data_IF_303643808552
#
_entry.id   IF_303643808552
#
_cell.length_a   1.000
_cell.length_b   1.000
_cell.length_c   1.000
_cell.angle_alpha   90.00
_cell.angle_beta   90.00
_cell.angle_gamma   90.00
#
_symmetry.space_group_name_H-M   'P 1'
#
loop_
_entity.id
_entity.type
_entity.pdbx_description
1 polymer ?
#
# COMPACT_ATOMS: atom_id res chain seq x y z
N UNK A 1 -6.19 3.62 -20.43
CA UNK A 1 -5.56 3.88 -19.06
C UNK A 1 -6.37 2.73 -18.48
N UNK A 2 -7.98 2.66 -18.42
CA UNK A 2 -9.22 1.78 -18.07
C UNK A 2 -8.44 0.65 -18.21
N UNK A 3 -8.57 -0.14 -19.33
CA UNK A 3 -7.90 -1.75 -19.23
C UNK A 3 -6.79 -2.03 -18.62
N UNK A 4 -6.13 -1.69 -18.05
CA UNK A 4 -4.58 -2.15 -17.51
C UNK A 4 -4.99 -2.22 -15.79
N UNK A 5 -5.82 -1.32 -15.35
CA UNK A 5 -6.38 -1.35 -14.34
C UNK A 5 -6.96 -2.66 -13.40
N UNK A 6 -8.20 -3.08 -14.70
CA UNK A 6 -8.58 -4.10 -14.53
C UNK A 6 -7.97 -5.37 -14.11
N UNK A 7 -7.29 -5.64 -14.63
CA UNK A 7 -6.39 -7.07 -15.07
C UNK A 7 -5.58 -7.28 -13.50
N UNK A 8 -5.27 -5.89 -12.49
CA UNK A 8 -3.95 -6.28 -11.60
C UNK A 8 -4.76 -6.10 -9.97
N UNK A 9 -6.09 -5.79 -9.93
CA UNK A 9 -7.30 -6.49 -9.51
C UNK A 9 -8.48 -6.84 -9.48
N UNK A 10 -8.07 -7.85 -10.57
CA UNK A 10 -9.73 -9.03 -10.59
C UNK A 10 -9.40 -9.96 -9.65
N UNK A 11 -10.79 -9.89 -9.11
CA UNK A 11 -11.42 -10.94 -8.15
C UNK A 11 -12.31 -11.27 -8.43
N UNK A 12 -13.01 -12.60 -8.27
CA UNK A 12 -14.01 -13.36 -8.52
C UNK A 12 -14.76 -13.01 -9.18
N UNK A 13 -15.25 -13.52 -10.18
CA UNK A 13 -16.30 -14.28 -10.78
C UNK A 13 -15.66 -15.46 -11.91
N UNK A 14 -16.74 -15.72 -12.43
CA UNK A 14 -16.06 -16.54 -13.90
C UNK A 14 -16.44 -15.61 -14.87
N UNK A 15 -15.14 -15.27 -14.92
CA UNK A 15 -14.97 -14.25 -16.11
C UNK A 15 -14.12 -15.04 -17.01
N UNK A 16 -15.01 -14.69 -18.02
CA UNK A 16 -14.54 -15.12 -19.49
C UNK A 16 -13.29 -14.83 -20.12
N UNK A 17 -12.13 -15.55 -20.22
CA UNK A 17 -10.53 -15.42 -20.10
C UNK A 17 -10.13 -15.34 -21.80
N UNK A 18 -10.60 -16.81 -22.30
CA UNK A 18 -10.70 -16.85 -23.26
C UNK A 18 -11.26 -17.92 -24.06
N UNK A 19 -11.06 -18.32 -25.48
CA UNK A 19 -11.44 -19.57 -26.20
C UNK A 19 -10.58 -20.35 -26.72
N UNK A 20 -10.18 -21.52 -26.22
CA UNK A 20 -9.34 -22.51 -26.57
C UNK A 20 -9.72 -23.70 -27.67
N UNK A 21 -9.55 -24.54 -28.30
CA UNK A 21 -9.39 -25.48 -28.66
C UNK A 21 -10.01 -26.57 -27.41
N UNK A 22 -10.87 -27.90 -27.35
CA UNK A 22 -11.45 -28.97 -26.54
C UNK A 22 -9.95 -29.41 -27.13
N UNK A 23 -9.57 -30.01 -25.32
CA UNK A 23 -8.58 -31.02 -25.36
C UNK A 23 -9.46 -32.06 -24.73
N UNK A 24 -9.25 -33.53 -24.80
CA UNK A 24 -10.27 -34.51 -23.86
C UNK A 24 -9.16 -34.37 -22.89
N UNK A 25 -10.46 -34.45 -22.01
CA UNK A 25 -10.64 -34.26 -20.21
C UNK A 25 -11.24 -32.83 -19.93
N UNK A 26 -11.30 -32.00 -20.93
CA UNK A 26 -12.34 -30.91 -20.58
C UNK A 26 -13.51 -31.29 -20.15
N UNK A 27 -13.98 -30.52 -19.74
CA UNK A 27 -15.81 -30.22 -19.17
C UNK A 27 -16.31 -29.93 -20.43
N UNK A 28 -17.10 -31.06 -20.83
CA UNK A 28 -17.76 -30.81 -22.10
C UNK A 28 -19.02 -29.41 -21.62
N UNK A 29 -19.16 -29.21 -20.85
CA UNK A 29 -20.44 -28.23 -20.20
C UNK A 29 -19.82 -26.69 -20.47
N UNK A 30 -18.72 -26.63 -20.58
CA UNK A 30 -17.93 -25.52 -21.04
C UNK A 30 -17.68 -25.27 -22.42
N UNK A 31 -18.09 -25.95 -23.57
CA UNK A 31 -18.09 -25.78 -24.63
C UNK A 31 -19.11 -24.91 -25.46
N UNK A 32 -18.26 -23.71 -25.87
CA UNK A 32 -19.21 -22.89 -26.84
C UNK A 32 -20.24 -23.20 -27.84
N UNK A 33 -21.24 -23.37 -28.06
CA UNK A 33 -21.74 -23.83 -29.21
C UNK A 33 -21.97 -23.34 -30.49
N UNK A 34 -21.60 -21.37 -29.62
CA UNK A 34 -21.86 -20.16 -30.60
C UNK A 34 -20.50 -20.42 -31.85
N UNK A 35 -19.33 -20.58 -31.12
CA UNK A 35 -17.83 -20.46 -31.79
C UNK A 35 -17.77 -21.50 -32.41
N UNK A 36 -18.30 -23.20 -31.90
CA UNK A 36 -18.29 -24.35 -32.28
C UNK A 36 -18.42 -24.29 -33.97
N UNK A 37 -20.07 -23.69 -33.83
CA UNK A 37 -20.51 -23.78 -35.31
C UNK A 37 -20.34 -23.02 -36.46
N UNK A 38 -19.49 -22.29 -35.66
CA UNK A 38 -18.92 -21.17 -37.24
C UNK A 38 -17.22 -21.70 -37.10
N UNK A 39 -16.53 -22.23 -36.28
CA UNK A 39 -14.93 -22.70 -36.75
C UNK A 39 -14.41 -24.17 -37.10
N UNK A 40 -15.48 -25.16 -37.29
CA UNK A 40 -15.26 -26.44 -37.23
C UNK A 40 -15.00 -27.27 -36.35
N UNK A 41 -14.61 -26.37 -35.49
CA UNK A 41 -13.37 -26.82 -33.95
C UNK A 41 -14.47 -26.94 -32.68
N UNK A 42 -13.90 -28.09 -31.69
CA UNK A 42 -14.68 -27.38 -30.61
C UNK A 42 -13.93 -26.75 -29.84
N UNK A 43 -14.59 -25.54 -29.38
CA UNK A 43 -13.92 -24.60 -28.38
C UNK A 43 -14.56 -24.43 -26.92
N UNK A 44 -13.53 -24.62 -26.05
CA UNK A 44 -14.09 -24.90 -24.93
C UNK A 44 -13.91 -22.86 -24.17
N UNK A 45 -14.77 -22.75 -23.27
CA UNK A 45 -14.93 -21.37 -22.55
C UNK A 45 -13.88 -21.19 -21.40
N UNK A 46 -12.66 -20.92 -21.36
CA UNK A 46 -11.74 -21.03 -19.82
C UNK A 46 -12.32 -19.79 -19.42
N UNK A 47 -12.62 -20.44 -18.07
CA UNK A 47 -13.17 -19.96 -17.15
C UNK A 47 -11.85 -19.18 -15.83
N UNK A 48 -11.28 -18.40 -15.48
CA UNK A 48 -10.97 -18.28 -14.13
C UNK A 48 -11.67 -18.34 -13.26
N UNK A 49 -11.63 -19.14 -12.29
CA UNK A 49 -12.13 -18.99 -10.33
C UNK A 49 -11.28 -18.20 -10.06
N UNK A 50 -12.22 -16.46 -10.24
CA UNK A 50 -11.78 -15.68 -9.86
C UNK A 50 -12.54 -15.57 -8.25
N UNK A 51 -11.52 -15.71 -7.32
CA UNK A 51 -11.47 -16.09 -5.76
C UNK A 51 -11.70 -14.90 -5.04
N UNK A 52 -12.61 -14.32 -4.47
CA UNK A 52 -13.08 -13.37 -4.15
C UNK A 52 -11.72 -12.64 -2.87
N UNK A 53 -11.20 -11.75 -3.46
CA UNK A 53 -9.86 -11.53 -2.99
C UNK A 53 -9.95 -10.68 -1.40
N UNK A 54 -9.88 -10.73 -0.74
CA UNK A 54 -9.94 -9.83 0.66
C UNK A 54 -8.60 -9.14 0.53
N UNK A 55 -8.47 -7.30 0.54
CA UNK A 55 -7.65 -7.01 1.04
C UNK A 55 -7.84 -6.54 2.33
N UNK A 56 -6.81 -5.75 3.11
CA UNK A 56 -6.69 -5.31 4.07
C UNK A 56 -5.23 -3.69 4.13
N UNK A 57 -6.08 -2.74 4.21
CA UNK A 57 -5.12 -1.71 4.25
C UNK A 57 -4.74 -1.30 5.75
N UNK A 58 -3.32 -1.24 5.62
CA UNK A 58 -2.61 -1.33 7.12
C UNK A 58 -2.08 0.55 6.81
N UNK A 59 -2.62 1.50 7.84
CA UNK A 59 -2.36 2.74 7.53
C UNK A 59 -1.50 3.18 8.44
N UNK A 60 -0.34 3.66 8.60
CA UNK A 60 0.30 4.74 9.28
C UNK A 60 0.07 5.85 8.99
N UNK A 61 -0.66 6.28 10.42
CA UNK A 61 -1.03 8.04 10.91
C UNK A 61 -0.58 8.30 11.83
N UNK A 62 1.07 7.89 12.19
CA UNK A 62 2.06 8.80 12.93
C UNK A 62 2.04 10.17 12.93
N UNK A 63 2.98 11.30 13.90
CA UNK A 63 2.79 12.47 13.60
C UNK A 63 3.88 12.50 12.56
N UNK A 64 4.68 11.96 11.91
CA UNK A 64 6.07 11.77 10.54
C UNK A 64 5.25 12.23 9.32
N UNK A 65 3.85 11.31 8.90
CA UNK A 65 3.39 11.34 8.44
C UNK A 65 2.35 12.74 7.82
N UNK A 66 2.05 13.74 9.13
CA UNK A 66 2.10 15.14 8.54
C UNK A 66 2.92 15.93 7.91
N UNK A 67 3.73 15.29 8.02
CA UNK A 67 4.96 16.47 7.73
C UNK A 67 4.97 16.75 5.68
N UNK A 68 5.38 17.44 5.05
CA UNK A 68 5.60 17.99 3.67
C UNK A 68 5.03 19.04 3.19
N UNK A 69 4.63 19.12 2.11
CA UNK A 69 3.81 20.48 1.90
C UNK A 69 2.30 20.77 2.37
N UNK A 70 2.24 22.12 2.83
CA UNK A 70 0.95 22.35 3.34
C UNK A 70 -0.18 21.99 2.46
N UNK A 71 0.32 22.18 1.25
CA UNK A 71 -1.19 21.65 0.33
C UNK A 71 -1.35 20.32 0.22
N UNK A 72 -0.22 19.36 0.31
CA UNK A 72 -0.17 17.93 0.48
C UNK A 72 0.69 17.38 1.09
N UNK A 73 0.56 17.27 2.64
CA UNK A 73 1.46 16.21 2.92
C UNK A 73 1.34 14.56 3.23
N UNK A 74 2.30 13.90 3.52
CA UNK A 74 2.31 12.44 3.25
C UNK A 74 0.80 12.35 3.38
N UNK A 75 0.26 12.45 4.75
CA UNK A 75 -1.19 12.24 5.24
C UNK A 75 -2.32 12.27 4.26
N UNK A 76 -2.06 13.32 3.78
CA UNK A 76 -3.09 13.32 2.22
C UNK A 76 -3.08 12.63 1.14
N UNK A 77 -1.33 12.07 0.94
CA UNK A 77 -1.17 11.33 -0.21
C UNK A 77 -1.56 9.95 0.39
N UNK A 78 -1.18 9.60 1.66
CA UNK A 78 -1.88 8.61 2.07
C UNK A 78 -3.43 8.12 1.93
N UNK A 79 -3.83 9.33 2.81
CA UNK A 79 -5.54 9.05 2.16
C UNK A 79 -6.40 8.90 0.77
N UNK A 80 -5.47 9.54 -0.42
CA UNK A 80 -5.68 9.67 -1.48
C UNK A 80 -5.66 7.87 -2.21
N UNK A 81 -4.47 7.55 -1.57
CA UNK A 81 -4.07 6.17 -2.07
C UNK A 81 -4.97 5.45 -1.95
N UNK A 82 -5.22 5.06 -0.06
CA UNK A 82 -6.00 4.29 0.78
C UNK A 82 -7.87 4.19 0.20
N UNK A 83 -7.97 5.64 -0.49
CA UNK A 83 -9.43 5.58 -0.84
C UNK A 83 -9.76 5.47 -2.14
N UNK A 84 -8.49 5.29 -2.90
CA UNK A 84 -8.43 5.02 -4.10
C UNK A 84 -7.76 3.41 -4.17
N UNK A 85 -7.40 2.88 -3.34
CA UNK A 85 -7.30 1.41 -3.54
C UNK A 85 -8.28 0.80 -3.24
N UNK A 86 -9.16 1.17 -2.14
CA UNK A 86 -10.21 0.27 -1.77
C UNK A 86 -11.51 0.84 -2.56
N UNK A 87 -11.43 1.82 -3.39
CA UNK A 87 -12.33 2.45 -4.23
C UNK A 87 -12.26 0.79 -5.56
N UNK A 88 -10.88 0.86 -6.02
CA UNK A 88 -10.31 -0.27 -7.33
C UNK A 88 -10.92 -1.36 -6.57
N UNK A 89 -10.41 -1.72 -5.40
CA UNK A 89 -10.49 -3.02 -5.12
C UNK A 89 -12.16 -3.66 -4.71
N UNK A 90 -12.96 -2.62 -3.65
CA UNK A 90 -14.71 -2.45 -3.89
C UNK A 90 -15.72 -2.70 -5.17
N UNK A 91 -14.84 -2.03 -6.19
CA UNK A 91 -15.72 -1.85 -7.38
C UNK A 91 -15.59 -3.27 -8.32
N UNK A 92 -14.54 -3.78 -8.48
CA UNK A 92 -14.00 -4.83 -8.52
C UNK A 92 -14.72 -6.61 -7.72
N UNK A 93 -15.78 -6.03 -6.80
CA UNK A 93 -16.22 -6.93 -6.01
C UNK A 93 -15.30 -7.82 -5.01
N UNK A 94 -14.16 -7.43 -4.54
CA UNK A 94 -13.41 -7.43 -3.75
C UNK A 94 -13.53 -7.27 -2.47
N UNK A 95 -13.02 -7.54 -0.91
CA UNK A 95 -13.82 -6.82 0.18
C UNK A 95 -12.16 -6.20 0.51
N UNK A 96 -12.46 -5.18 0.72
CA UNK A 96 -11.30 -4.16 1.43
C UNK A 96 -11.73 -4.09 3.24
N UNK A 97 -10.85 -4.37 4.16
CA UNK A 97 -10.38 -4.07 5.49
C UNK A 97 -9.13 -2.63 5.63
N UNK A 98 -9.77 -2.31 6.68
CA UNK A 98 -8.55 -1.31 6.80
C UNK A 98 -7.98 -1.19 8.42
N UNK A 99 -7.08 -1.05 8.70
CA UNK A 99 -6.39 -0.82 10.30
C UNK A 99 -5.71 0.67 10.49
N UNK A 100 -6.21 1.63 10.62
CA UNK A 100 -5.57 2.62 11.22
C UNK A 100 -4.80 2.99 12.50
N UNK A 101 -3.41 3.23 11.97
CA UNK A 101 -2.37 3.07 13.47
C UNK A 101 -2.01 4.86 14.09
N UNK A 102 -2.08 4.53 14.78
CA UNK A 102 -1.40 6.16 15.33
C UNK A 102 -0.86 6.29 16.80
N UNK A 103 0.90 5.32 16.77
CA UNK A 103 1.29 4.71 17.76
C UNK A 103 -0.32 3.30 18.29
N UNK A 104 -1.15 3.41 17.94
CA UNK A 104 -2.05 2.78 19.09
C UNK A 104 -2.63 2.47 17.63
N UNK A 105 -3.66 1.35 17.71
CA UNK A 105 -4.59 0.98 17.20
C UNK A 105 -6.05 1.93 16.69
N UNK A 106 -5.88 2.99 16.69
CA UNK A 106 -7.02 4.09 16.15
C UNK A 106 -8.39 3.23 16.24
N UNK A 107 -8.49 2.30 14.99
CA UNK A 107 -9.87 2.16 14.07
C UNK A 107 -9.36 0.80 13.60
N UNK A 108 -10.30 0.03 13.26
CA UNK A 108 -10.34 -1.25 12.30
C UNK A 108 -11.62 -1.27 12.14
N UNK A 109 -12.00 -1.24 10.77
CA UNK A 109 -12.52 -1.70 9.18
C UNK A 109 -12.81 -2.97 9.05
N UNK A 110 -13.74 -4.13 9.47
CA UNK A 110 -13.49 -5.29 9.08
C UNK A 110 -13.81 -4.96 7.76
N UNK A 111 -13.33 -6.61 6.83
CA UNK A 111 -13.57 -6.27 5.24
C UNK A 111 -14.61 -6.31 4.64
N UNK A 112 -15.33 -5.70 3.77
CA UNK A 112 -16.39 -5.30 2.94
C UNK A 112 -16.53 -5.02 1.53
N UNK A 113 -17.21 -5.44 0.89
CA UNK A 113 -16.88 -4.75 -0.80
C UNK A 113 -18.05 -3.62 -0.96
N UNK A 114 -18.33 -2.72 0.13
CA UNK A 114 -19.90 -2.39 -0.50
C UNK A 114 -19.18 -0.62 -0.07
N UNK A 115 -19.85 0.21 -1.13
CA UNK A 115 -19.39 1.55 -1.01
C UNK A 115 -19.57 2.19 0.04
N UNK A 116 -20.19 2.00 1.24
CA UNK A 116 -20.11 2.53 2.26
C UNK A 116 -18.85 1.74 3.38
N UNK A 117 -18.42 1.19 2.74
CA UNK A 117 -16.82 0.84 3.08
C UNK A 117 -15.84 2.02 3.17
N UNK A 118 -16.07 2.20 2.09
CA UNK A 118 -15.08 3.27 1.04
C UNK A 118 -15.44 4.33 1.77
N UNK A 119 -16.50 4.69 2.07
CA UNK A 119 -17.27 6.47 2.73
C UNK A 119 -16.23 6.11 4.36
N UNK A 120 -16.75 4.35 4.44
CA UNK A 120 -16.41 4.63 6.41
C UNK A 120 -14.58 4.80 6.55
N UNK A 121 -13.82 4.43 5.55
CA UNK A 121 -12.55 4.76 5.67
C UNK A 121 -12.45 6.39 5.16
N UNK A 122 -12.77 6.53 3.67
CA UNK A 122 -12.61 8.01 3.51
C UNK A 122 -12.98 9.02 5.42
N UNK A 123 -13.99 8.72 6.03
CA UNK A 123 -14.52 9.63 7.26
C UNK A 123 -12.95 9.37 8.17
N UNK A 124 -12.83 7.88 8.33
CA UNK A 124 -11.86 7.62 9.17
C UNK A 124 -10.94 9.03 8.98
N UNK A 125 -10.14 8.58 7.64
CA UNK A 125 -8.89 9.22 7.41
C UNK A 125 -8.90 10.72 7.27
N UNK A 126 -10.40 11.06 7.48
CA UNK A 126 -10.38 12.57 7.25
C UNK A 126 -10.61 13.32 8.81
N UNK A 127 -10.56 12.40 10.32
CA UNK A 127 -10.44 12.79 11.46
C UNK A 127 -8.99 12.98 11.88
N UNK A 128 -8.65 13.99 12.70
CA UNK A 128 -7.19 14.60 12.94
C UNK A 128 -6.80 13.24 13.97
N UNK A 129 -5.06 12.78 13.42
CA UNK A 129 -4.57 12.12 14.37
C UNK A 129 -4.25 12.43 15.66
N UNK A 130 -4.29 11.26 16.20
CA UNK A 130 -4.24 11.62 18.30
C UNK A 130 -2.62 11.62 17.98
N UNK A 131 -2.22 12.82 18.34
CA UNK A 131 -1.06 13.19 19.07
C UNK A 131 -0.82 12.91 20.45
N UNK A 132 -0.07 11.70 20.65
CA UNK A 132 0.47 11.24 21.41
C UNK A 132 1.59 11.77 22.54
N UNK A 133 2.63 12.08 21.25
CA UNK A 133 4.13 12.20 21.43
C UNK A 133 4.67 11.30 21.92
N UNK A 134 4.39 10.06 21.47
CA UNK A 134 5.39 9.15 21.25
C UNK A 134 5.99 8.52 20.10
N UNK A 135 6.98 8.02 20.49
CA UNK A 135 8.08 7.87 19.02
C UNK A 135 7.05 6.20 17.81
N UNK A 136 7.16 6.50 16.93
CA UNK A 136 6.06 5.71 16.34
C UNK A 136 6.75 4.20 16.57
N UNK A 137 5.90 3.02 16.71
CA UNK A 137 6.29 1.69 16.87
C UNK A 137 5.68 0.69 15.63
N UNK A 138 5.77 0.82 14.81
CA UNK A 138 4.83 0.01 13.32
C UNK A 138 5.26 -1.95 13.88
N UNK A 139 5.73 -2.07 14.74
CA UNK A 139 5.55 -3.70 15.58
C UNK A 139 4.27 -3.50 16.09
N UNK A 140 3.60 -2.62 16.90
CA UNK A 140 2.50 -2.80 17.11
C UNK A 140 1.32 -3.42 16.39
N UNK A 141 1.18 -2.49 15.01
CA UNK A 141 0.64 -2.02 13.71
C UNK A 141 0.58 -3.64 13.12
N UNK A 142 1.48 -4.23 13.06
CA UNK A 142 1.92 -5.73 12.49
C UNK A 142 1.46 -6.52 13.39
N UNK A 143 1.92 -6.89 14.23
CA UNK A 143 1.34 -8.07 15.27
C UNK A 143 0.21 -8.03 15.59
N UNK A 144 -0.74 -7.10 15.87
CA UNK A 144 -2.10 -6.77 15.44
C UNK A 144 -2.45 -7.16 14.23
N UNK A 145 -2.19 -7.06 12.83
CA UNK A 145 -2.34 -7.19 11.63
C UNK A 145 -2.51 -8.95 11.78
N UNK A 146 -1.12 -9.64 12.30
CA UNK A 146 -0.79 -10.79 12.19
C UNK A 146 -2.20 -11.44 13.19
N UNK A 147 -1.96 -11.13 14.09
CA UNK A 147 -3.74 -11.39 14.89
C UNK A 147 -4.78 -11.14 14.48
N UNK A 148 -4.98 -10.74 13.40
CA UNK A 148 -6.61 -10.39 12.99
C UNK A 148 -6.69 -10.65 11.68
N UNK A 149 -6.22 -11.07 10.28
CA UNK A 149 -6.03 -11.51 9.48
C UNK A 149 -5.65 -12.80 9.86
N UNK A 150 -6.94 -13.41 9.48
CA UNK A 150 -6.56 -14.91 9.27
C UNK A 150 -6.29 -15.53 8.09
N UNK A 151 -7.51 -15.15 6.99
CA UNK A 151 -7.35 -15.86 6.05
C UNK A 151 -6.15 -15.08 5.00
N UNK A 152 -6.00 -16.02 3.56
CA UNK A 152 -4.90 -15.31 3.23
C UNK A 152 -5.20 -14.13 2.06
N UNK A 153 -4.83 -12.85 2.38
CA UNK A 153 -5.20 -11.56 2.38
C UNK A 153 -4.01 -10.82 1.05
N UNK A 154 -4.56 -10.11 0.62
CA UNK A 154 -3.92 -8.60 -0.05
C UNK A 154 -4.00 -7.99 1.23
N UNK A 155 -2.66 -7.86 1.36
CA UNK A 155 -1.97 -7.08 2.36
C UNK A 155 -1.38 -5.62 1.76
N UNK A 156 -1.95 -4.53 2.14
CA UNK A 156 -1.38 -3.12 1.46
C UNK A 156 -0.97 -2.47 3.05
N UNK A 157 0.92 -2.05 2.94
CA UNK A 157 1.02 -1.19 4.17
C UNK A 157 1.80 -0.05 3.88
N UNK A 158 1.11 0.91 4.25
CA UNK A 158 1.49 2.68 3.63
C UNK A 158 1.92 3.10 4.88
N UNK A 159 3.14 3.57 4.96
CA UNK A 159 4.04 4.48 5.87
C UNK A 159 5.12 4.87 5.49
N UNK A 160 5.69 5.96 6.27
CA UNK A 160 7.00 6.53 5.44
C UNK A 160 7.86 5.85 6.02
N UNK A 161 7.73 4.70 7.25
CA UNK A 161 8.73 3.81 8.03
C UNK A 161 9.92 4.54 8.61
N UNK A 162 9.53 5.58 9.41
CA UNK A 162 10.33 6.12 10.45
C UNK A 162 9.65 5.89 11.30
N UNK A 163 10.32 4.86 11.93
CA UNK A 163 9.91 3.68 13.47
C UNK A 163 11.05 2.91 14.17
N UNK A 164 10.60 2.63 15.29
CA UNK A 164 11.88 2.02 15.98
C UNK A 164 11.99 0.58 15.26
N UNK A 165 12.96 0.24 15.07
CA UNK A 165 13.13 -1.29 15.13
C UNK A 165 12.46 -2.61 15.73
N UNK A 166 12.14 -3.63 14.89
CA UNK A 166 11.37 -4.76 15.46
C UNK A 166 10.27 -5.17 14.71
N UNK A 167 9.75 -4.17 13.64
CA UNK A 167 9.17 -4.38 12.70
C UNK A 167 9.21 -5.65 11.44
N UNK A 168 10.38 -5.98 11.51
CA UNK A 168 10.98 -6.76 10.09
C UNK A 168 10.17 -8.11 10.79
N UNK A 169 10.08 -9.04 12.19
CA UNK A 169 10.17 -9.94 11.98
C UNK A 169 8.37 -10.18 12.12
N UNK A 170 7.30 -9.17 12.02
CA UNK A 170 6.06 -9.27 12.39
C UNK A 170 5.70 -9.09 10.70
N UNK A 171 6.09 -8.45 10.18
CA UNK A 171 6.26 -8.06 8.48
C UNK A 171 6.65 -9.51 8.08
N UNK A 172 7.53 -10.09 8.09
CA UNK A 172 7.92 -11.76 7.57
C UNK A 172 6.97 -12.41 7.79
N UNK A 173 6.19 -12.51 9.35
CA UNK A 173 5.15 -13.25 9.39
C UNK A 173 4.13 -13.08 8.45
N UNK A 174 3.44 -11.94 7.83
CA UNK A 174 2.95 -11.47 7.48
C UNK A 174 2.94 -11.65 6.23
N UNK A 175 4.08 -11.59 5.31
CA UNK A 175 4.83 -11.98 4.28
C UNK A 175 4.43 -13.70 3.77
N UNK A 176 4.68 -14.64 4.82
CA UNK A 176 4.35 -16.11 5.05
C UNK A 176 2.93 -16.37 4.96
N UNK A 177 2.34 -15.62 5.01
CA UNK A 177 0.60 -16.26 5.08
C UNK A 177 -0.42 -15.28 3.74
N UNK A 178 0.43 -14.20 3.60
CA UNK A 178 -0.22 -13.34 2.75
C UNK A 178 0.34 -12.54 1.43
N UNK A 179 -0.44 -11.84 0.54
CA UNK A 179 0.85 -11.08 -0.55
C UNK A 179 0.58 -9.82 0.55
N UNK A 180 2.20 -9.43 0.82
CA UNK A 180 2.45 -8.38 1.31
C UNK A 180 2.83 -7.32 0.24
N UNK A 181 2.25 -5.95 0.28
CA UNK A 181 2.57 -4.67 -0.86
C UNK A 181 3.08 -3.58 0.55
N UNK A 182 4.51 -2.98 0.41
CA UNK A 182 4.92 -2.16 1.36
C UNK A 182 5.01 -0.84 0.46
N UNK A 183 3.98 0.29 0.48
CA UNK A 183 4.37 1.42 0.27
C UNK A 183 4.73 2.43 0.95
N UNK A 184 5.92 2.82 0.82
CA UNK A 184 6.78 4.20 1.70
C UNK A 184 5.99 5.44 0.98
N UNK A 185 5.21 5.99 1.85
CA UNK A 185 5.42 7.43 1.84
C UNK A 185 6.87 8.36 1.78
N UNK A 186 7.52 9.24 0.94
CA UNK A 186 8.20 10.18 1.26
C UNK A 186 7.71 11.85 0.94
N UNK A 187 8.84 12.52 1.49
CA UNK A 187 8.90 14.04 0.73
C UNK A 187 10.57 14.48 0.41
N UNK A 188 10.59 14.78 -0.69
CA UNK A 188 11.55 15.31 -1.20
C UNK A 188 12.38 16.29 0.01
N UNK A 189 11.84 17.08 0.82
CA UNK A 189 12.62 18.29 1.91
C UNK A 189 13.02 17.18 3.01
N UNK A 190 12.87 15.84 2.98
CA UNK A 190 13.17 14.83 4.11
C UNK A 190 14.51 14.79 3.87
N UNK A 191 14.79 14.62 2.83
CA UNK A 191 16.59 14.39 2.31
C UNK A 191 17.40 15.99 1.93
N UNK A 192 16.62 16.73 1.42
CA UNK A 192 17.24 17.81 0.80
C UNK A 192 16.86 19.53 1.76
N UNK A 193 17.22 20.21 2.71
CA UNK A 193 17.00 20.97 3.55
C UNK A 193 17.66 22.38 1.92
N UNK A 194 16.30 23.19 1.67
CA UNK A 194 17.03 24.54 0.57
C UNK A 194 17.80 25.26 1.47
N UNK A 195 18.32 25.84 0.80
CA UNK A 195 19.49 27.02 1.13
C UNK A 195 18.53 28.35 1.83
N UNK A 196 18.02 27.88 2.83
CA UNK A 196 16.92 29.55 3.36
C UNK A 196 17.35 30.55 4.71
N UNK A 197 18.85 30.04 4.91
CA UNK A 197 19.49 30.65 5.58
C UNK A 197 18.67 29.51 7.51
N UNK A 198 19.00 30.56 8.23
CA UNK A 198 18.04 29.89 9.59
C UNK A 198 16.81 29.84 9.73
N UNK A 199 16.83 28.19 9.85
CA UNK A 199 15.48 28.09 10.30
C UNK A 199 15.16 27.04 11.23
N UNK A 200 13.47 27.08 12.01
CA UNK A 200 13.79 26.01 12.70
C UNK A 200 12.96 24.51 12.36
N UNK A 201 13.74 23.92 12.81
CA UNK A 201 13.02 22.61 12.25
C UNK A 201 12.36 21.67 13.66
N UNK A 202 11.08 20.98 13.29
CA UNK A 202 10.56 20.58 14.67
C UNK A 202 10.35 18.56 13.83
N UNK A 203 10.91 18.33 15.51
CA UNK A 203 10.73 16.43 15.50
C UNK A 203 9.19 16.39 15.27
N UNK A 204 8.65 15.92 14.35
CA UNK A 204 7.38 15.94 14.31
C UNK A 204 6.41 14.47 15.20
N UNK A 205 7.47 13.58 16.28
CA UNK A 205 7.35 12.64 17.14
C UNK A 205 7.33 13.69 18.07
N UNK A 206 8.50 14.24 18.86
CA UNK A 206 8.94 14.42 20.03
C UNK A 206 8.26 16.35 20.29
N UNK A 207 7.92 16.75 19.39
CA UNK A 207 8.25 18.45 19.20
C UNK A 207 9.09 18.84 19.54
N UNK A 208 10.51 18.49 19.54
CA UNK A 208 11.63 18.92 20.13
C UNK A 208 11.79 20.19 18.66
N UNK A 209 12.32 21.65 19.18
CA UNK A 209 12.64 22.47 18.12
C UNK A 209 13.98 22.84 18.05
N UNK A 210 14.45 22.71 16.60
CA UNK A 210 16.33 22.81 16.64
C UNK A 210 16.17 24.38 16.08
N UNK A 211 17.15 25.42 16.23
CA UNK A 211 17.25 26.29 15.71
C UNK A 211 18.11 25.40 14.65
N UNK A 212 18.31 25.55 13.33
CA UNK A 212 19.44 25.21 12.11
C UNK A 212 20.00 26.25 10.97
N UNK A 213 20.99 26.30 10.45
CA UNK A 213 21.21 26.92 10.06
C UNK A 213 21.26 26.29 8.74
N UNK A 214 20.08 26.20 7.79
CA UNK A 214 20.22 25.72 6.55
C UNK A 214 21.21 25.69 5.21
N UNK A 215 21.72 26.94 5.17
CA UNK A 215 23.32 27.43 4.30
C UNK A 215 24.29 26.84 4.42
N UNK A 216 24.09 25.94 6.11
CA UNK A 216 25.22 25.34 6.31
C UNK A 216 25.92 23.98 5.44
N UNK A 217 26.71 23.97 4.74
CA UNK A 217 27.40 22.74 3.50
C UNK A 217 27.33 21.80 4.63
N UNK A 218 27.90 21.99 5.61
CA UNK A 218 28.46 20.44 6.33
C UNK A 218 26.57 20.19 7.24
N UNK A 219 26.32 20.82 7.56
CA UNK A 219 24.96 19.96 8.25
C UNK A 219 24.21 19.61 6.92
N UNK A 220 24.07 20.10 5.63
CA UNK A 220 22.76 19.68 4.71
C UNK A 220 23.79 18.84 4.72
N UNK A 221 25.25 18.06 4.38
CA UNK A 221 26.05 16.94 3.89
C UNK A 221 25.53 15.65 5.28
N UNK A 222 25.58 16.56 6.69
CA UNK A 222 25.33 15.16 7.48
C UNK A 222 23.95 14.76 7.42
N UNK A 223 22.68 15.70 6.98
CA UNK A 223 21.29 15.19 7.06
C UNK A 223 21.21 14.17 5.74
N UNK A 224 21.81 14.30 4.45
CA UNK A 224 21.92 13.81 3.65
C UNK A 224 22.31 11.89 3.41
N UNK A 225 23.54 12.21 4.07
CA UNK A 225 24.15 10.91 4.97
C UNK A 225 23.69 9.98 6.23
N UNK A 226 22.38 10.58 6.71
CA UNK A 226 21.87 9.89 7.72
C UNK A 226 20.47 9.66 6.72
N UNK A 227 20.21 10.34 6.23
CA UNK A 227 18.79 9.86 4.72
C UNK A 227 19.33 8.83 4.33
N UNK A 228 20.65 8.39 3.42
CA UNK A 228 21.22 6.87 2.77
C UNK A 228 21.12 6.47 3.72
N UNK A 229 21.73 6.53 4.86
CA UNK A 229 21.92 5.06 6.01
C UNK A 229 20.52 4.50 6.27
N UNK A 230 19.78 5.45 6.76
CA UNK A 230 18.45 5.17 6.94
C UNK A 230 17.63 4.75 5.68
N UNK A 231 17.96 4.83 4.55
CA UNK A 231 17.34 3.94 3.54
C UNK A 231 18.16 2.78 3.59
N UNK A 232 20.09 2.58 3.41
CA UNK A 232 20.18 1.57 3.50
C UNK A 232 19.40 0.56 4.70
N UNK A 233 19.70 0.88 5.30
CA UNK A 233 19.18 0.02 6.84
C UNK A 233 17.36 -0.58 6.59
N UNK A 234 16.41 0.62 6.11
CA UNK A 234 15.13 -0.02 5.36
C UNK A 234 15.17 -0.74 4.28
N UNK A 235 15.93 -1.00 3.07
CA UNK A 235 16.12 -1.69 2.12
C UNK A 235 16.71 -3.26 2.32
N UNK A 236 17.66 -3.11 3.29
CA UNK A 236 18.42 -4.06 3.99
C UNK A 236 16.83 -5.06 4.96
N UNK A 237 16.41 -3.89 5.59
CA UNK A 237 15.41 -4.41 6.38
C UNK A 237 14.34 -5.26 5.90
N UNK A 238 13.65 -4.81 4.69
CA UNK A 238 12.94 -5.21 3.47
C UNK A 238 12.99 -6.57 2.89
N UNK A 239 14.19 -6.12 2.28
CA UNK A 239 14.88 -7.63 1.42
C UNK A 239 15.02 -8.65 2.51
N UNK A 240 15.03 -8.53 3.61
CA UNK A 240 15.32 -10.03 4.69
C UNK A 240 13.75 -10.25 4.65
N UNK A 241 12.81 -9.34 5.31
CA UNK A 241 11.08 -9.55 5.58
C UNK A 241 10.57 -10.10 3.63
N UNK A 242 11.42 -10.40 2.73
CA UNK A 242 10.83 -10.62 1.69
C UNK A 242 9.65 -9.80 0.82
N UNK A 243 9.78 -8.13 1.25
CA UNK A 243 9.27 -7.00 0.78
C UNK A 243 9.55 -6.57 -0.12
N UNK A 244 9.24 -6.33 -1.27
CA UNK A 244 9.86 -5.23 -2.08
C UNK A 244 8.64 -3.70 -1.29
N UNK A 245 9.43 -2.52 -1.69
CA UNK A 245 8.60 -1.17 -1.30
C UNK A 245 8.61 -0.74 -2.33
N UNK A 246 7.48 -0.25 -2.86
CA UNK A 246 6.98 0.88 -3.99
C UNK A 246 7.03 2.08 -3.30
N UNK A 247 8.20 3.09 -3.28
CA UNK A 247 8.03 4.19 -3.35
C UNK A 247 6.93 5.76 -3.97
N UNK A 248 6.52 6.23 -3.07
CA UNK A 248 5.47 7.34 -3.28
C UNK A 248 5.95 8.59 -2.57
N UNK A 249 5.91 9.76 -3.61
CA UNK A 249 6.51 11.05 -3.35
C UNK A 249 5.51 11.98 -2.95
N UNK A 250 5.24 12.82 -2.43
CA UNK A 250 4.14 13.87 -2.09
C UNK A 250 4.51 14.76 -3.62
N UNK A 251 5.18 14.99 -4.21
CA UNK A 251 5.73 15.09 -5.47
C UNK A 251 4.55 14.61 -6.97
N UNK A 252 4.93 13.18 -6.57
CA UNK A 252 4.62 12.52 -7.64
C UNK A 252 3.03 12.34 -8.05
N UNK A 253 2.53 12.36 -9.17
CA UNK A 253 1.04 12.24 -9.72
C UNK A 253 0.30 10.77 -9.29
N UNK A 254 -0.95 10.62 -8.30
CA UNK A 254 -1.42 9.77 -7.91
C UNK A 254 -1.94 8.66 -8.76
N UNK A 255 -1.48 8.81 -10.43
CA UNK A 255 -2.36 7.90 -11.03
C UNK A 255 -1.04 7.02 -11.37
N UNK A 256 -0.07 7.50 -11.81
CA UNK A 256 1.56 7.00 -12.08
C UNK A 256 2.10 6.91 -10.44
N UNK A 257 2.11 6.63 -9.44
CA UNK A 257 2.70 6.04 -8.17
C UNK A 257 1.39 4.85 -8.10
N UNK A 258 -0.10 5.29 -8.44
CA UNK A 258 -0.87 3.81 -8.52
C UNK A 258 -0.53 2.74 -9.70
N UNK A 259 0.01 3.35 -10.91
CA UNK A 259 0.34 2.54 -11.80
C UNK A 259 1.78 1.45 -11.08
N UNK A 260 2.91 2.19 -11.05
CA UNK A 260 3.76 1.71 -10.20
C UNK A 260 3.67 0.51 -9.37
N UNK A 261 3.17 0.38 -8.16
CA UNK A 261 2.43 -0.18 -6.85
C UNK A 261 2.20 -1.49 -7.53
N UNK A 262 1.42 -0.90 -8.94
CA UNK A 262 0.55 -2.47 -9.47
C UNK A 262 1.26 -3.04 -10.54
N UNK A 263 2.54 -2.26 -10.98
CA UNK A 263 3.44 -3.46 -11.75
C UNK A 263 4.12 -3.89 -10.69
N UNK A 264 4.64 -3.38 -9.90
CA UNK A 264 5.37 -3.92 -9.08
C UNK A 264 5.10 -5.21 -8.31
N UNK A 265 3.41 -5.04 -7.91
CA UNK A 265 2.96 -6.60 -7.75
C UNK A 265 2.63 -7.84 -8.72
N UNK A 266 3.03 -7.44 -10.46
CA UNK A 266 2.84 -8.16 -11.15
C UNK A 266 4.31 -9.00 -11.49
N UNK A 267 5.21 -8.13 -11.06
CA UNK A 267 6.65 -8.62 -11.44
C UNK A 267 7.16 -9.68 -9.89
N UNK A 268 6.11 -10.03 -9.02
CA UNK A 268 6.34 -10.55 -8.44
C UNK A 268 5.59 -12.29 -8.28
N UNK A 269 4.50 -11.89 -8.85
CA UNK A 269 3.64 -12.63 -9.26
C UNK A 269 4.17 -14.02 -10.67
N UNK A 270 5.02 -13.47 -11.11
CA UNK A 270 6.01 -14.14 -11.85
C UNK A 270 7.02 -14.79 -11.88
#
# INVERSE_FOLDING_TARGET
>A
LQGRYRTAFRGVGLDFLDLREYEPGDDVRHIDWNVTARMDTLFVRQYSEDRELTAWLLLDRSPSMGFGPIERPKEVVLGELATTFARLLTRSGNRVGAILFDNEIEETLPPRSTRNQVLALARNLLRPPRVNGAVTDLTALLEFAVGVIRRRSLVVLISDFITTPGWERPLLQLTERHEVVAIRLLDPAEYELPDAGVIVVEDAETREQLVVDSSDGEFRRRLREAGEHREAELRSATLRAGVDICEVSTADDLVEALVRVVESRKRRRR
#
